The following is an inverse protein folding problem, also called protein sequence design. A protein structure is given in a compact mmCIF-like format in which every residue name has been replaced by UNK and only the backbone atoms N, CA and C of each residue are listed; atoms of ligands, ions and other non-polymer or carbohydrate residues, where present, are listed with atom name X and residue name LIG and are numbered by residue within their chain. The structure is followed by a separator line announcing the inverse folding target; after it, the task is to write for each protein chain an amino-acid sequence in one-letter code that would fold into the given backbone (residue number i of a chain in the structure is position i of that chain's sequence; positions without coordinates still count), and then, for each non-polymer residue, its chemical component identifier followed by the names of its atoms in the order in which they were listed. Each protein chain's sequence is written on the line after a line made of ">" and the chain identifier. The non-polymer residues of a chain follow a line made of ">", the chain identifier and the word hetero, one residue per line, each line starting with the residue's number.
data_IF_357740500204
#
_entry.id   IF_357740500204
#
_cell.length_a   1.000
_cell.length_b   1.000
_cell.length_c   1.000
_cell.angle_alpha   90.00
_cell.angle_beta   90.00
_cell.angle_gamma   90.00
#
_symmetry.space_group_name_H-M   'P 1'
#
loop_
_entity.id
_entity.type
_entity.pdbx_description
1 polymer ?
#
# COMPACT_ATOMS: atom_id res chain seq x y z
N UNK A 1 4.42 30.52 -5.35
CA UNK A 1 3.86 29.73 -6.23
C UNK A 1 4.71 29.12 -7.54
N UNK A 2 5.22 28.08 -6.98
CA UNK A 2 6.47 27.38 -8.44
C UNK A 2 6.32 25.63 -8.27
N UNK A 3 5.71 25.21 -7.88
CA UNK A 3 5.08 23.86 -7.38
C UNK A 3 4.47 22.76 -8.57
N UNK A 4 3.31 23.17 -8.56
CA UNK A 4 2.28 22.69 -10.03
C UNK A 4 2.73 22.28 -11.19
N UNK A 5 3.45 23.30 -11.98
CA UNK A 5 4.08 23.35 -13.67
C UNK A 5 4.78 22.09 -13.74
N UNK A 6 5.72 21.79 -12.19
CA UNK A 6 6.81 20.59 -12.71
C UNK A 6 6.54 19.34 -12.60
N UNK A 7 5.81 19.45 -11.72
CA UNK A 7 5.25 17.61 -11.30
C UNK A 7 3.98 17.28 -12.40
N UNK A 8 3.76 18.10 -13.34
CA UNK A 8 2.85 17.48 -15.15
C UNK A 8 3.56 16.98 -15.72
N UNK A 9 5.02 17.95 -15.43
CA UNK A 9 5.98 17.72 -17.22
C UNK A 9 6.88 16.93 -16.42
N UNK A 10 7.13 16.13 -15.12
CA UNK A 10 7.60 15.14 -14.86
C UNK A 10 6.88 13.50 -15.15
N UNK A 11 5.43 14.12 -14.60
CA UNK A 11 4.22 12.65 -15.46
C UNK A 11 4.58 12.74 -16.71
N UNK A 12 4.66 13.62 -17.31
CA UNK A 12 4.41 13.53 -19.21
C UNK A 12 5.41 12.70 -19.19
N UNK A 13 6.76 12.61 -18.89
CA UNK A 13 8.10 11.96 -18.83
C UNK A 13 8.46 10.86 -18.23
N UNK A 14 7.32 10.13 -17.20
CA UNK A 14 7.48 9.24 -16.69
C UNK A 14 7.33 7.56 -17.87
N UNK A 15 8.19 7.19 -17.60
CA UNK A 15 8.37 5.57 -18.23
C UNK A 15 7.49 4.60 -17.67
N UNK A 16 6.38 3.95 -17.90
CA UNK A 16 5.67 3.22 -16.74
C UNK A 16 6.65 2.25 -16.55
N UNK A 17 7.21 1.34 -17.61
CA UNK A 17 8.12 0.32 -17.21
C UNK A 17 9.56 0.56 -16.52
N UNK A 18 9.66 1.54 -16.72
CA UNK A 18 11.29 1.91 -15.81
C UNK A 18 10.25 2.55 -14.52
N UNK A 19 9.59 3.00 -14.00
CA UNK A 19 9.31 3.12 -12.60
C UNK A 19 8.68 1.88 -12.15
N UNK A 20 8.22 1.01 -12.78
CA UNK A 20 7.63 -0.16 -11.87
C UNK A 20 8.59 -1.10 -11.51
N UNK A 21 9.89 -1.17 -12.58
CA UNK A 21 11.27 -1.67 -12.37
C UNK A 21 11.77 -1.11 -11.04
N UNK A 22 12.04 0.48 -11.02
CA UNK A 22 12.70 0.63 -9.79
C UNK A 22 12.07 0.88 -8.47
N UNK A 23 10.42 0.62 -8.91
CA UNK A 23 9.61 0.02 -7.80
C UNK A 23 10.08 -1.24 -7.01
N UNK A 24 10.34 -2.17 -8.40
CA UNK A 24 10.95 -3.53 -7.96
C UNK A 24 11.97 -3.59 -6.60
N UNK A 25 13.00 -2.33 -7.26
CA UNK A 25 14.32 -2.49 -6.52
C UNK A 25 14.25 -1.94 -4.74
N UNK A 26 13.21 -0.81 -4.40
CA UNK A 26 12.25 -0.36 -3.88
C UNK A 26 11.84 -1.00 -2.55
N UNK A 27 10.95 -2.06 -3.54
CA UNK A 27 10.04 -2.65 -2.57
C UNK A 27 10.79 -3.98 -2.77
N UNK A 28 12.02 -3.61 -2.43
CA UNK A 28 12.41 -5.25 -2.64
C UNK A 28 11.90 -6.19 -1.20
N UNK A 29 11.90 -7.43 -0.97
CA UNK A 29 11.23 -8.33 -0.11
C UNK A 29 12.03 -7.43 1.17
N UNK A 30 12.86 -7.57 1.10
CA UNK A 30 13.68 -7.16 2.41
C UNK A 30 13.42 -5.84 2.97
N UNK A 31 13.67 -4.91 2.07
CA UNK A 31 13.07 -3.43 2.16
C UNK A 31 11.61 -3.29 3.21
N UNK A 32 11.30 -3.90 2.41
CA UNK A 32 9.56 -3.56 2.68
C UNK A 32 9.59 -4.62 4.15
N UNK A 33 10.16 -5.80 4.32
CA UNK A 33 9.59 -6.66 5.36
C UNK A 33 10.33 -6.02 6.44
N UNK A 34 11.50 -4.92 6.09
CA UNK A 34 11.97 -4.27 7.42
C UNK A 34 11.28 -3.26 7.89
N UNK A 35 11.16 -2.38 6.83
CA UNK A 35 9.83 -1.68 7.37
C UNK A 35 8.74 -1.99 7.60
N UNK A 36 8.35 -2.93 7.18
CA UNK A 36 6.71 -3.16 7.53
C UNK A 36 7.14 -3.67 9.09
N UNK A 37 8.29 -4.80 9.69
CA UNK A 37 8.17 -5.23 10.96
C UNK A 37 9.12 -4.06 12.03
N UNK A 38 9.04 -2.95 11.47
CA UNK A 38 9.52 -1.49 12.51
C UNK A 38 8.16 -1.06 12.81
N UNK A 39 7.28 -0.51 12.14
CA UNK A 39 6.11 -0.25 12.00
C UNK A 39 5.02 -0.49 11.87
N UNK A 40 4.85 -2.42 12.13
CA UNK A 40 3.71 -2.88 12.24
C UNK A 40 3.15 -2.58 12.92
N UNK A 41 3.69 -2.28 14.76
CA UNK A 41 2.72 -2.38 15.78
C UNK A 41 2.19 -1.06 15.72
N UNK A 42 2.34 0.23 15.25
CA UNK A 42 1.99 1.74 15.20
C UNK A 42 0.78 1.38 14.01
N UNK A 43 0.90 0.93 12.94
CA UNK A 43 -0.17 0.17 12.04
C UNK A 43 -1.09 -0.40 12.28
N UNK A 44 -1.13 -1.51 12.96
CA UNK A 44 -1.72 -1.99 13.64
C UNK A 44 -2.04 -3.29 12.35
N UNK A 45 -3.02 -4.38 12.66
CA UNK A 45 -2.93 -5.96 12.29
C UNK A 45 -3.70 -5.63 10.69
N UNK A 46 -5.09 -4.42 10.67
CA UNK A 46 -5.59 -4.25 9.40
C UNK A 46 -4.70 -3.47 8.28
N UNK A 47 -4.43 -2.35 8.89
CA UNK A 47 -3.44 -1.91 7.64
C UNK A 47 -2.11 -2.49 7.28
N UNK A 48 -1.49 -3.20 8.26
CA UNK A 48 -0.51 -4.32 7.92
C UNK A 48 -1.07 -5.48 6.89
N UNK A 49 -2.49 -6.15 6.88
CA UNK A 49 -3.26 -7.27 6.14
C UNK A 49 -2.66 -6.03 4.58
N UNK A 50 -3.94 -4.97 4.39
CA UNK A 50 -3.83 -4.24 3.12
C UNK A 50 -2.21 -3.83 2.91
N UNK A 51 -1.66 -3.53 3.34
CA UNK A 51 -0.32 -3.30 2.92
C UNK A 51 0.18 -4.32 2.05
N UNK A 52 0.33 -5.57 2.73
CA UNK A 52 0.83 -6.68 1.92
C UNK A 52 -0.18 -7.16 1.08
N UNK A 53 -1.61 -7.26 1.26
CA UNK A 53 -2.62 -7.23 -0.69
C UNK A 53 -2.06 -6.52 -1.39
N UNK A 54 -1.18 -5.49 -1.69
CA UNK A 54 -1.13 -4.32 -2.31
C UNK A 54 0.66 -5.14 -2.72
N UNK A 55 1.46 -5.38 -1.88
CA UNK A 55 2.71 -5.74 -2.19
C UNK A 55 2.54 -6.87 -2.63
N UNK A 56 1.97 -7.84 -2.43
CA UNK A 56 1.81 -9.16 -3.26
C UNK A 56 1.10 -9.24 -4.20
N UNK A 57 0.02 -8.21 -4.74
CA UNK A 57 -0.49 -8.00 -6.01
C UNK A 57 0.42 -6.85 -6.78
N UNK A 58 1.69 -6.83 -6.57
CA UNK A 58 2.29 -5.76 -7.09
C UNK A 58 3.52 -6.43 -7.79
N UNK A 59 3.97 -7.71 -7.12
CA UNK A 59 4.67 -8.52 -7.44
C UNK A 59 3.95 -9.74 -8.75
N UNK A 60 2.73 -9.87 -8.61
CA UNK A 60 2.13 -11.06 -9.93
C UNK A 60 2.54 -10.09 -11.17
N UNK A 61 3.11 -10.93 -12.55
CA UNK A 61 3.25 -10.81 -13.23
C UNK A 61 1.72 -10.19 -13.95
N UNK A 62 0.92 -11.23 -14.05
CA UNK A 62 -0.54 -10.56 -14.76
C UNK A 62 -1.07 -9.07 -13.76
N UNK A 63 -0.64 -8.51 -12.58
CA UNK A 63 -1.17 -7.30 -12.31
C UNK A 63 -0.81 -6.26 -13.44
N UNK A 64 -2.11 -5.57 -13.99
CA UNK A 64 -1.71 -4.32 -14.87
C UNK A 64 -0.65 -3.43 -14.82
N UNK A 65 0.10 -2.98 -15.60
CA UNK A 65 1.05 -1.83 -15.00
C UNK A 65 0.28 -0.60 -14.77
N UNK A 66 -0.75 -0.22 -14.79
CA UNK A 66 -1.51 1.06 -14.64
C UNK A 66 -1.61 0.64 -12.95
N UNK A 67 -2.11 -0.63 -12.74
CA UNK A 67 -2.25 -0.87 -11.14
C UNK A 67 -1.24 -0.91 -10.70
N UNK A 68 -0.05 -1.68 -11.14
CA UNK A 68 1.44 -1.57 -10.45
C UNK A 68 1.79 -0.19 -10.04
N UNK A 69 1.68 1.24 -11.07
CA UNK A 69 2.20 2.50 -10.61
C UNK A 69 1.06 2.85 -9.58
N UNK A 70 0.05 2.56 -9.24
CA UNK A 70 -0.99 2.70 -7.82
C UNK A 70 -1.16 2.24 -7.12
N UNK A 71 -0.06 1.37 -7.25
CA UNK A 71 0.25 0.05 -5.84
C UNK A 71 1.55 1.04 -5.14
N UNK A 72 2.20 1.13 -6.11
CA UNK A 72 3.97 1.76 -5.92
C UNK A 72 3.18 3.38 -5.17
N UNK A 73 2.76 4.00 -5.53
CA UNK A 73 1.87 5.11 -4.94
C UNK A 73 1.56 4.70 -3.55
N UNK A 74 0.56 3.88 -3.11
CA UNK A 74 0.03 3.73 -1.76
C UNK A 74 1.18 2.97 -1.22
N UNK A 75 1.71 2.25 -1.82
CA UNK A 75 2.77 1.42 -0.39
C UNK A 75 3.80 2.63 -0.30
N UNK A 76 4.07 3.24 -1.33
CA UNK A 76 4.83 4.49 -1.19
C UNK A 76 4.75 5.36 0.26
N UNK A 77 3.20 5.65 -0.15
CA UNK A 77 2.33 6.98 0.83
C UNK A 77 2.20 5.93 2.47
N UNK A 78 2.15 4.43 2.26
CA UNK A 78 2.24 3.63 3.47
C UNK A 78 3.45 3.01 4.51
N UNK A 79 4.68 3.36 3.43
CA UNK A 79 5.76 2.67 3.66
C UNK A 79 6.79 3.71 3.88
N UNK A 80 6.88 5.15 3.22
CA UNK A 80 7.70 6.20 3.43
C UNK A 80 7.79 6.14 4.79
N UNK A 81 8.89 6.94 5.61
CA UNK A 81 9.01 6.98 7.33
C UNK A 81 7.68 7.83 7.58
N UNK A 82 7.38 7.39 8.81
CA UNK A 82 6.02 7.71 9.54
C UNK A 82 6.65 9.19 10.08
N UNK A 83 7.81 10.04 9.44
CA UNK A 83 7.77 11.18 9.92
C UNK A 83 7.63 12.13 8.75
N UNK A 84 6.46 11.40 7.39
CA UNK A 84 6.11 12.40 6.82
C UNK A 84 4.44 12.56 7.17
N UNK A 85 4.06 11.60 8.15
CA UNK A 85 3.14 12.40 8.72
C UNK A 85 3.12 12.74 9.95
N UNK A 86 3.02 13.93 10.21
CA UNK A 86 3.47 14.65 11.68
C UNK A 86 2.81 14.37 12.56
N UNK A 87 3.73 13.65 13.64
CA UNK A 87 2.56 13.24 14.80
C UNK A 87 1.51 14.05 15.54
N UNK A 88 0.84 14.22 15.33
CA UNK A 88 -0.74 14.49 15.87
C UNK A 88 -1.01 15.87 15.35
N UNK A 89 -2.21 15.60 14.61
CA UNK A 89 -3.33 16.45 14.56
C UNK A 89 -4.67 16.24 15.19
N UNK A 90 -4.62 17.16 16.72
CA UNK A 90 -5.70 16.93 17.15
C UNK A 90 -7.03 17.91 16.51
N UNK A 91 -8.00 17.17 16.19
CA UNK A 91 -8.92 18.18 15.63
C UNK A 91 -8.84 18.16 14.08
N UNK A 92 -8.46 17.42 13.68
CA UNK A 92 -8.81 17.07 11.49
C UNK A 92 -9.31 16.02 11.06
N UNK A 93 -10.18 16.02 10.77
CA UNK A 93 -10.95 14.71 10.87
C UNK A 93 -10.31 13.43 9.72
N UNK A 94 -10.55 12.22 10.89
CA UNK A 94 -9.89 11.04 10.40
C UNK A 94 -10.18 10.20 8.52
N UNK A 95 -10.98 11.79 8.26
CA UNK A 95 -11.52 11.04 6.98
C UNK A 95 -10.94 11.15 5.38
N UNK A 96 -9.64 12.08 5.23
CA UNK A 96 -8.86 11.82 3.81
C UNK A 96 -7.87 11.11 3.43
N UNK A 97 -7.35 10.20 4.92
CA UNK A 97 -6.18 9.24 4.85
C UNK A 97 -6.63 7.61 4.42
N UNK A 98 -7.72 7.38 4.83
CA UNK A 98 -8.26 6.18 4.68
C UNK A 98 -8.88 6.23 3.32
N UNK A 99 -9.67 7.06 2.30
CA UNK A 99 -9.69 7.19 0.81
C UNK A 99 -8.97 7.39 0.32
N UNK A 100 -7.29 7.32 0.48
CA UNK A 100 -6.55 7.24 -0.52
C UNK A 100 -6.05 5.68 -0.44
N UNK A 101 -5.95 4.86 1.05
CA UNK A 101 -5.77 3.55 1.03
C UNK A 101 -7.25 2.64 0.36
N UNK A 102 -8.08 3.20 0.55
CA UNK A 102 -9.36 2.37 0.03
C UNK A 102 -9.37 2.46 -1.51
N UNK A 103 -9.05 3.71 -2.16
CA UNK A 103 -8.74 4.15 -3.31
C UNK A 103 -8.29 3.29 -4.09
N UNK A 104 -6.44 3.02 -3.12
CA UNK A 104 -5.83 2.06 -4.17
C UNK A 104 -6.23 0.50 -3.95
N UNK A 105 -6.54 -0.13 -2.86
CA UNK A 105 -7.74 -1.37 -2.49
C UNK A 105 -8.44 -1.49 -3.69
N UNK A 106 -9.43 -0.48 -3.79
CA UNK A 106 -10.50 -0.76 -5.19
C UNK A 106 -9.88 -0.78 -6.59
N UNK A 107 -8.83 -0.09 -6.53
CA UNK A 107 -8.37 0.04 -8.40
C UNK A 107 -7.46 -1.75 -8.50
N UNK A 108 -7.23 -2.35 -7.42
CA UNK A 108 -6.47 -3.61 -7.23
C UNK A 108 -7.16 -4.89 -6.65
N UNK A 109 -8.23 -4.77 -6.62
CA UNK A 109 -9.57 -6.02 -5.45
C UNK A 109 -9.52 -6.43 -6.23
N UNK A 110 -9.66 -6.67 -7.48
CA UNK A 110 -9.88 -7.71 -8.81
C UNK A 110 -9.25 -8.65 -9.38
N UNK A 111 -7.75 -7.65 -8.68
CA UNK A 111 -6.36 -8.63 -8.68
C UNK A 111 -5.73 -9.36 -7.32
N UNK A 112 -6.38 -9.25 -6.38
CA UNK A 112 -6.33 -9.52 -5.20
C UNK A 112 -7.12 -11.10 -5.31
N UNK A 113 -5.99 -12.53 -5.15
CA UNK A 113 -6.84 -13.62 -5.59
C UNK A 113 -6.88 -14.61 -3.76
N UNK A 114 -7.01 -15.88 -3.85
CA UNK A 114 -6.62 -16.43 -3.00
C UNK A 114 -5.66 -16.59 -2.30
N UNK A 115 -4.76 -16.37 -3.15
CA UNK A 115 -3.20 -17.00 -3.04
C UNK A 115 -2.29 -15.26 -2.60
N UNK A 116 -2.99 -14.23 -2.84
CA UNK A 116 -2.49 -12.87 -2.00
C UNK A 116 -3.19 -12.51 -0.89
N UNK A 117 -4.36 -13.18 -0.64
CA UNK A 117 -4.89 -13.27 0.89
C UNK A 117 -3.96 -14.31 1.70
N UNK A 118 -4.09 -15.21 1.32
CA UNK A 118 -3.28 -16.32 2.15
C UNK A 118 -2.35 -16.03 2.66
N UNK A 119 -1.30 -15.20 1.94
CA UNK A 119 0.35 -15.04 2.18
C UNK A 119 0.00 -13.53 2.88
N UNK A 120 -1.02 -12.89 2.68
CA UNK A 120 -1.28 -11.54 3.61
C UNK A 120 -1.34 -12.01 5.15
N UNK A 121 -2.38 -12.90 5.27
CA UNK A 121 -2.93 -13.32 6.57
C UNK A 121 -1.49 -14.12 6.77
N UNK A 122 -1.07 -14.95 6.16
CA UNK A 122 0.45 -15.86 6.99
C UNK A 122 1.64 -14.64 7.38
N UNK A 123 1.57 -13.72 7.00
CA UNK A 123 2.46 -12.93 7.12
C UNK A 123 1.72 -11.83 8.09
N UNK A 124 0.95 -11.21 8.37
CA UNK A 124 0.09 -10.78 9.58
C UNK A 124 0.70 -11.62 11.25
N UNK A 125 -0.54 -13.01 11.07
CA UNK A 125 0.02 -13.85 11.93
C UNK A 125 1.45 -13.77 12.35
N UNK A 126 2.32 -14.51 11.64
CA UNK A 126 3.92 -13.85 11.92
C UNK A 126 4.09 -12.77 12.42
N UNK A 127 3.58 -11.78 12.30
CA UNK A 127 4.16 -10.67 12.75
C UNK A 127 3.51 -10.01 13.97
N UNK A 128 2.03 -10.51 14.03
CA UNK A 128 1.35 -10.15 15.52
C UNK A 128 1.47 -11.10 16.38
N UNK A 129 1.53 -12.53 16.24
CA UNK A 129 1.36 -13.62 16.86
C UNK A 129 -0.34 -14.34 17.02
N UNK A 130 -1.09 -13.76 16.55
CA UNK A 130 -2.37 -13.47 16.38
C UNK A 130 -3.32 -13.57 14.59
N UNK A 131 -4.08 -14.57 14.67
CA UNK A 131 -5.19 -14.24 13.09
C UNK A 131 -5.75 -12.98 13.14
N UNK A 132 -5.94 -12.57 12.33
CA UNK A 132 -7.25 -11.34 11.95
C UNK A 132 -8.40 -11.86 12.24
N UNK A 133 -8.92 -11.09 13.03
CA UNK A 133 -10.50 -11.37 12.61
C UNK A 133 -11.28 -10.82 11.37
N UNK A 134 -12.65 -11.11 11.69
CA UNK A 134 -13.67 -11.10 10.60
C UNK A 134 -13.66 -9.80 9.85
N UNK A 135 -13.53 -8.75 10.63
CA UNK A 135 -13.61 -7.35 10.75
C UNK A 135 -12.73 -6.90 9.68
N UNK A 136 -11.23 -7.58 10.60
CA UNK A 136 -9.93 -6.80 9.96
C UNK A 136 -9.60 -7.11 8.84
N UNK A 137 -10.27 -8.87 7.91
CA UNK A 137 -9.65 -9.11 6.92
C UNK A 137 -10.90 -8.60 6.13
N UNK A 138 -12.22 -8.07 6.26
CA UNK A 138 -12.70 -6.78 5.94
C UNK A 138 -12.70 -6.20 4.75
N UNK A 139 -12.03 -6.44 3.46
CA UNK A 139 -11.94 -5.43 2.63
C UNK A 139 -13.28 -4.30 2.60
N UNK A 140 -12.39 -2.64 2.46
CA UNK A 140 -13.35 -1.65 2.39
C UNK A 140 -14.01 -2.66 0.68
N UNK A 141 -15.37 -2.91 0.35
CA UNK A 141 -15.87 -2.93 -0.63
C UNK A 141 -16.54 -1.26 -0.54
N UNK A 142 -15.74 -0.32 -1.80
CA UNK A 142 -16.59 0.14 -2.10
C UNK A 142 -18.08 0.06 -2.04
N UNK A 143 -18.75 0.66 -1.47
CA UNK A 143 -20.58 0.44 -2.10
C UNK A 143 -20.53 1.37 -2.96
N UNK A 144 -21.21 0.74 -4.11
CA UNK A 144 -21.45 0.75 -5.00
C UNK A 144 -22.83 2.06 -5.43
#
# INVERSE_FOLDING_TARGET
>A
MKSTKSYKERLKQLNPKQAIEKGRAHFSEKEYGEKLRRYSGRLGAKVVYYSLLLYYAFRKPETPKKAKLTIMGALGYLILPVDLIPDFIPGVGLADDSAVIAYAISQIISHIDEEVERKAEQRVSRLFGRDLDEEERTLPRAER
#
